data_IF_908002812792
#
_entry.id   IF_908002812792
#
_cell.length_a   1.000
_cell.length_b   1.000
_cell.length_c   1.000
_cell.angle_alpha   90.00
_cell.angle_beta   90.00
_cell.angle_gamma   90.00
#
_symmetry.space_group_name_H-M   'P 1'
#
loop_
_entity.id
_entity.type
_entity.pdbx_description
1 polymer ?
#
# COMPACT_ATOMS: atom_id res chain seq x y z
N UNK A 1 -24.42 71.26 -27.63
CA UNK A 1 -25.85 70.52 -28.62
C UNK A 1 -24.53 69.86 -29.85
N UNK A 2 -25.11 68.69 -30.17
CA UNK A 2 -24.17 67.40 -30.83
C UNK A 2 -23.01 66.72 -30.66
N UNK A 3 -22.79 65.70 -30.93
CA UNK A 3 -23.19 64.20 -30.34
C UNK A 3 -22.40 63.53 -30.49
N UNK A 4 -22.52 61.76 -29.78
CA UNK A 4 -22.31 60.69 -29.52
C UNK A 4 -21.21 59.79 -30.21
N UNK A 5 -19.97 59.83 -29.78
CA UNK A 5 -19.05 58.72 -30.41
C UNK A 5 -19.61 57.57 -29.88
N UNK A 6 -20.23 56.27 -30.80
CA UNK A 6 -20.26 54.75 -30.75
C UNK A 6 -19.10 54.51 -31.13
N UNK A 7 -18.99 53.39 -30.02
CA UNK A 7 -17.45 52.16 -30.40
C UNK A 7 -18.35 50.98 -31.23
N UNK A 8 -18.50 50.78 -32.05
CA UNK A 8 -18.58 49.33 -32.51
C UNK A 8 -17.09 48.91 -32.19
N UNK A 9 -17.24 47.12 -31.72
CA UNK A 9 -16.12 46.81 -32.21
C UNK A 9 -16.80 45.32 -32.21
N UNK A 10 -16.56 44.65 -33.24
CA UNK A 10 -16.80 43.64 -33.94
C UNK A 10 -16.55 42.12 -33.55
N UNK A 11 -17.33 41.35 -33.64
CA UNK A 11 -16.97 39.81 -33.95
C UNK A 11 -15.81 39.22 -34.39
N UNK A 12 -15.69 38.58 -33.74
CA UNK A 12 -14.95 37.34 -34.77
C UNK A 12 -15.70 35.60 -34.25
N UNK A 13 -16.82 35.16 -34.87
CA UNK A 13 -16.89 34.15 -35.64
C UNK A 13 -15.10 33.30 -35.60
N UNK A 14 -15.17 32.71 -35.21
CA UNK A 14 -15.06 30.57 -35.86
C UNK A 14 -14.79 29.72 -34.89
N UNK A 15 -15.63 28.65 -35.77
CA UNK A 15 -15.86 27.15 -34.88
C UNK A 15 -14.08 26.28 -35.10
N UNK A 16 -13.98 25.33 -35.27
CA UNK A 16 -13.84 24.01 -35.88
C UNK A 16 -14.53 22.55 -34.71
N UNK A 17 -15.67 22.12 -35.03
CA UNK A 17 -16.04 20.97 -36.08
C UNK A 17 -14.74 20.54 -36.29
N UNK A 18 -14.16 18.94 -35.30
CA UNK A 18 -13.52 18.32 -35.43
C UNK A 18 -14.02 17.08 -34.63
N UNK A 19 -15.47 16.40 -34.83
CA UNK A 19 -15.53 15.48 -35.60
C UNK A 19 -14.59 14.00 -35.09
N UNK A 20 -14.40 13.16 -33.86
CA UNK A 20 -13.43 12.36 -33.59
C UNK A 20 -14.94 10.82 -33.37
N UNK A 21 -15.03 10.38 -34.98
CA UNK A 21 -15.96 9.31 -34.65
C UNK A 21 -15.37 7.61 -35.15
N UNK A 22 -14.76 7.23 -33.59
CA UNK A 22 -14.13 6.03 -33.58
C UNK A 22 -15.05 5.22 -33.00
N UNK A 23 -16.08 4.73 -33.29
CA UNK A 23 -16.67 3.78 -34.15
C UNK A 23 -15.36 2.62 -33.77
N UNK A 24 -15.61 1.72 -32.70
CA UNK A 24 -16.59 0.33 -32.77
C UNK A 24 -15.99 -0.65 -34.19
N UNK A 25 -15.11 -1.14 -33.89
CA UNK A 25 -14.98 -2.43 -34.31
C UNK A 25 -14.20 -3.23 -33.72
N UNK A 26 -14.31 -4.38 -33.21
CA UNK A 26 -14.52 -5.84 -33.67
C UNK A 26 -12.93 -6.58 -33.43
N UNK A 27 -12.38 -7.63 -32.34
CA UNK A 27 -12.75 -8.66 -32.31
C UNK A 27 -12.55 -9.40 -31.03
N UNK A 28 -13.55 -10.31 -30.08
CA UNK A 28 -12.89 -11.58 -29.52
C UNK A 28 -12.36 -12.72 -30.70
N UNK A 29 -11.18 -13.37 -30.04
CA UNK A 29 -10.75 -14.31 -30.87
C UNK A 29 -10.73 -15.29 -30.01
N UNK A 30 -11.23 -16.20 -29.69
CA UNK A 30 -11.37 -17.61 -29.00
C UNK A 30 -10.10 -18.00 -29.04
N UNK A 31 -9.54 -18.58 -28.30
CA UNK A 31 -8.91 -19.91 -28.24
C UNK A 31 -9.45 -20.84 -27.25
N UNK A 32 -10.20 -22.11 -28.04
CA UNK A 32 -10.52 -23.11 -27.10
C UNK A 32 -9.60 -24.09 -26.81
N UNK A 33 -9.45 -24.13 -25.78
CA UNK A 33 -8.84 -25.40 -24.81
C UNK A 33 -10.08 -26.58 -24.16
N UNK A 34 -10.93 -26.96 -24.66
CA UNK A 34 -11.88 -27.75 -24.59
C UNK A 34 -11.03 -29.09 -25.01
N UNK A 35 -10.27 -30.29 -23.91
CA UNK A 35 -9.82 -31.01 -24.44
C UNK A 35 -10.32 -32.28 -23.22
N UNK A 36 -11.52 -33.27 -24.45
CA UNK A 36 -12.06 -34.43 -24.02
C UNK A 36 -11.62 -35.10 -22.72
N UNK A 37 -12.44 -35.31 -21.87
CA UNK A 37 -12.93 -35.96 -20.84
C UNK A 37 -12.91 -37.65 -22.17
N UNK A 38 -12.30 -38.77 -21.25
CA UNK A 38 -12.53 -40.52 -21.39
C UNK A 38 -11.18 -41.47 -20.47
N UNK A 39 -11.44 -42.03 -20.43
CA UNK A 39 -12.39 -42.64 -19.47
C UNK A 39 -11.85 -43.97 -18.59
N UNK A 40 -12.28 -44.78 -17.34
CA UNK A 40 -12.20 -45.72 -17.25
C UNK A 40 -10.97 -45.76 -15.50
N UNK A 41 -12.12 -46.28 -15.00
CA UNK A 41 -12.42 -47.17 -14.28
C UNK A 41 -13.41 -47.24 -13.15
N UNK A 42 -14.82 -47.98 -13.18
CA UNK A 42 -15.49 -48.73 -11.91
C UNK A 42 -15.51 -48.01 -10.61
N UNK A 43 -16.82 -47.68 -10.32
CA UNK A 43 -17.19 -47.94 -8.76
C UNK A 43 -16.78 -48.54 -9.04
N UNK A 44 -16.70 -48.98 -7.59
CA UNK A 44 -17.00 -49.84 -6.07
C UNK A 44 -16.69 -49.01 -4.56
N UNK A 45 -18.19 -48.83 -4.36
CA UNK A 45 -18.75 -47.94 -3.64
C UNK A 45 -18.63 -48.65 -1.93
N UNK A 46 -18.38 -47.91 -0.79
CA UNK A 46 -18.37 -47.79 0.79
C UNK A 46 -17.45 -48.71 1.79
N UNK A 47 -17.41 -48.29 2.90
CA UNK A 47 -17.05 -47.05 3.05
C UNK A 47 -16.21 -47.25 4.56
N UNK A 48 -15.70 -45.96 4.90
CA UNK A 48 -15.33 -46.28 6.38
C UNK A 48 -13.61 -45.12 6.56
N UNK A 49 -13.61 -44.01 6.33
CA UNK A 49 -13.05 -43.35 7.40
C UNK A 49 -13.48 -41.88 7.32
N UNK A 50 -13.88 -41.78 8.25
CA UNK A 50 -14.54 -40.18 8.78
C UNK A 50 -13.49 -39.27 8.40
N UNK A 51 -12.56 -38.95 7.10
CA UNK A 51 -11.88 -37.38 6.91
C UNK A 51 -12.50 -36.80 7.45
N UNK A 52 -12.64 -36.22 8.46
CA UNK A 52 -12.70 -35.11 9.25
C UNK A 52 -12.14 -34.27 8.77
N UNK A 53 -12.53 -33.86 7.46
CA UNK A 53 -12.10 -32.53 6.74
C UNK A 53 -11.82 -31.43 7.90
N UNK A 54 -10.98 -31.34 8.26
CA UNK A 54 -10.37 -30.28 8.82
C UNK A 54 -10.16 -28.98 7.74
N UNK A 55 -11.71 -28.55 7.93
CA UNK A 55 -11.78 -26.67 7.88
C UNK A 55 -10.67 -25.94 8.49
N UNK A 56 -9.76 -26.04 7.84
CA UNK A 56 -8.94 -24.89 8.10
C UNK A 56 -9.88 -23.80 7.95
N UNK A 57 -10.70 -22.99 8.94
CA UNK A 57 -11.21 -22.09 8.96
C UNK A 57 -9.76 -21.55 8.72
N UNK A 58 -9.85 -20.45 7.64
CA UNK A 58 -8.94 -19.59 7.17
C UNK A 58 -9.68 -18.23 8.30
N UNK A 59 -8.75 -18.36 9.45
CA UNK A 59 -9.34 -17.34 10.49
C UNK A 59 -9.18 -16.06 9.78
N UNK A 60 -10.15 -15.03 9.60
CA UNK A 60 -9.55 -14.10 9.11
C UNK A 60 -8.56 -13.10 9.75
N UNK A 61 -7.80 -12.57 9.21
CA UNK A 61 -6.63 -11.95 10.31
C UNK A 61 -6.90 -11.14 11.16
N UNK A 62 -6.99 -10.90 12.23
CA UNK A 62 -7.82 -10.22 13.65
C UNK A 62 -7.04 -8.83 13.30
N UNK A 63 -6.95 -7.86 12.53
CA UNK A 63 -6.63 -6.71 12.06
C UNK A 63 -7.00 -5.56 13.12
N UNK A 64 -6.21 -5.11 14.21
CA UNK A 64 -6.62 -4.39 15.42
C UNK A 64 -7.45 -3.35 14.59
N UNK A 65 -8.15 -2.82 15.57
CA UNK A 65 -8.60 -1.53 15.47
C UNK A 65 -8.05 -0.55 14.76
N UNK A 66 -7.05 -0.52 15.73
CA UNK A 66 -6.25 0.54 15.63
C UNK A 66 -4.87 0.30 14.50
N UNK A 67 -4.88 -1.10 13.49
CA UNK A 67 -3.62 -1.12 12.84
C UNK A 67 -3.97 -0.49 11.78
N UNK A 68 -4.56 0.48 11.35
CA UNK A 68 -4.35 1.65 10.34
C UNK A 68 -4.00 2.70 10.77
N UNK A 69 -3.59 3.00 11.73
CA UNK A 69 -3.00 4.29 12.87
C UNK A 69 -1.45 3.88 13.06
N UNK A 70 -1.11 2.77 13.22
CA UNK A 70 0.18 2.24 13.06
C UNK A 70 0.69 2.18 12.12
N UNK A 71 -0.11 1.75 11.17
CA UNK A 71 0.47 2.38 9.41
C UNK A 71 0.72 3.64 9.10
N UNK A 72 -0.04 4.14 9.63
CA UNK A 72 -0.23 5.97 9.20
C UNK A 72 1.38 6.12 9.55
N UNK A 73 1.98 5.32 10.88
CA UNK A 73 2.90 6.42 11.75
C UNK A 73 4.32 5.70 10.83
N UNK A 74 3.92 4.45 10.58
CA UNK A 74 5.61 3.93 10.12
C UNK A 74 5.65 4.44 8.62
N UNK A 75 4.58 4.33 7.58
CA UNK A 75 4.92 5.57 6.70
C UNK A 75 5.34 6.63 6.41
N UNK A 76 4.75 7.16 8.11
CA UNK A 76 5.55 8.60 8.19
C UNK A 76 6.94 8.60 8.92
N UNK A 77 6.92 7.68 9.38
CA UNK A 77 8.81 7.59 9.51
C UNK A 77 9.62 6.99 8.54
N UNK A 78 9.03 6.60 7.25
CA UNK A 78 9.75 6.48 6.03
C UNK A 78 9.88 7.50 5.19
N UNK A 79 8.98 8.37 5.27
CA UNK A 79 8.85 9.38 4.75
C UNK A 79 9.69 10.60 5.11
N UNK A 80 9.63 10.42 6.58
CA UNK A 80 11.02 11.55 7.47
C UNK A 80 12.42 11.16 7.14
N UNK A 81 12.31 9.45 7.31
CA UNK A 81 13.99 8.95 7.41
C UNK A 81 14.34 9.13 5.79
N UNK A 82 13.63 9.08 4.07
CA UNK A 82 14.13 9.36 3.20
C UNK A 82 14.44 11.08 2.80
N UNK A 83 14.00 11.86 3.72
CA UNK A 83 14.10 13.42 3.90
C UNK A 83 15.54 13.34 4.39
N UNK A 84 15.76 12.42 5.53
CA UNK A 84 17.14 12.96 6.07
C UNK A 84 18.02 12.49 5.56
N UNK A 85 17.69 11.54 4.69
CA UNK A 85 18.59 10.80 4.16
C UNK A 85 18.98 11.25 2.68
N UNK A 86 18.35 12.28 2.42
CA UNK A 86 18.65 12.78 1.45
C UNK A 86 17.80 12.29 -0.12
N UNK A 87 16.94 11.16 0.15
CA UNK A 87 16.45 10.45 -0.67
C UNK A 87 15.15 11.22 -1.21
N UNK A 88 14.40 11.94 -0.56
CA UNK A 88 13.41 13.44 -0.82
C UNK A 88 13.78 14.65 -1.02
N UNK A 89 13.72 14.90 -2.43
CA UNK A 89 14.47 16.58 -2.20
C UNK A 89 13.17 17.58 -1.68
N UNK A 90 13.45 18.42 -1.68
CA UNK A 90 12.22 19.76 -1.57
C UNK A 90 11.73 20.05 -3.18
N UNK A 91 11.69 19.31 -3.94
CA UNK A 91 10.73 19.27 -5.27
C UNK A 91 9.59 18.27 -5.27
N UNK A 92 10.19 17.15 -4.14
CA UNK A 92 8.73 16.07 -3.75
C UNK A 92 7.98 16.55 -2.60
N UNK A 93 8.55 17.49 -1.52
CA UNK A 93 7.67 17.72 -0.86
C UNK A 93 6.50 18.66 -0.92
N UNK A 94 5.79 19.17 -1.88
CA UNK A 94 4.51 19.51 -2.10
C UNK A 94 3.59 18.30 -2.46
N UNK A 95 3.93 17.10 -2.98
CA UNK A 95 2.98 16.22 -3.13
C UNK A 95 2.80 15.05 -2.09
N UNK A 96 4.14 14.97 -1.37
CA UNK A 96 4.45 14.30 -0.25
C UNK A 96 3.27 15.23 0.95
N UNK A 97 3.39 16.44 1.37
CA UNK A 97 2.82 17.19 1.82
C UNK A 97 0.71 16.74 1.73
N UNK A 98 0.95 17.08 0.31
CA UNK A 98 -0.65 16.55 -0.27
C UNK A 98 -1.17 15.38 0.41
N UNK A 99 -0.38 13.74 -0.35
CA UNK A 99 -0.68 12.50 0.29
C UNK A 99 -0.84 12.24 1.67
N UNK A 100 0.25 13.23 2.90
CA UNK A 100 0.25 12.85 4.45
C UNK A 100 -1.41 13.69 4.81
N UNK A 101 -1.62 15.09 4.43
CA UNK A 101 -2.72 15.62 4.93
C UNK A 101 -3.65 14.98 4.66
N UNK A 102 -4.33 13.92 3.09
CA UNK A 102 -5.05 13.27 2.63
C UNK A 102 -5.23 12.06 3.55
N UNK A 103 -4.29 11.59 4.13
CA UNK A 103 -4.15 10.23 5.13
C UNK A 103 -4.55 10.68 6.02
N UNK A 104 -4.06 11.84 6.34
CA UNK A 104 -4.48 12.13 7.93
C UNK A 104 -5.91 12.81 8.08
N UNK A 105 -6.64 12.81 7.21
CA UNK A 105 -8.49 13.40 6.77
C UNK A 105 -9.01 11.84 7.12
N UNK A 106 -8.11 11.10 6.17
CA UNK A 106 -8.84 9.96 5.63
C UNK A 106 -8.74 8.66 7.42
N UNK A 107 -7.84 8.70 8.16
CA UNK A 107 -7.81 8.17 9.24
C UNK A 107 -8.51 8.90 10.62
N UNK A 108 -8.64 10.20 10.77
CA UNK A 108 -9.40 11.18 11.26
C UNK A 108 -10.77 11.11 11.11
N UNK A 109 -11.46 10.60 9.80
CA UNK A 109 -12.47 10.30 9.57
C UNK A 109 -12.88 9.12 9.61
N UNK A 110 -12.04 7.77 9.57
CA UNK A 110 -12.35 6.42 9.74
C UNK A 110 -12.55 6.92 11.63
N UNK A 111 -11.68 7.44 12.72
CA UNK A 111 -11.80 7.38 14.04
C UNK A 111 -12.95 7.77 14.25
N UNK A 112 -13.60 9.07 13.89
CA UNK A 112 -15.07 9.64 13.60
C UNK A 112 -16.02 8.77 13.94
N UNK A 113 -15.93 7.76 13.19
CA UNK A 113 -16.92 6.61 12.29
C UNK A 113 -16.65 5.47 12.58
N UNK A 114 -16.49 5.11 14.01
CA UNK A 114 -15.92 4.02 14.74
C UNK A 114 -15.06 3.02 13.85
N UNK A 115 -14.02 3.38 12.62
CA UNK A 115 -13.61 2.60 12.10
C UNK A 115 -14.35 1.19 10.75
N UNK A 116 -15.88 1.98 10.84
CA UNK A 116 -16.29 1.72 9.88
C UNK A 116 -15.91 1.35 7.86
N UNK A 117 -16.70 0.20 7.48
CA UNK A 117 -15.84 -0.36 6.26
C UNK A 117 -15.31 0.42 5.41
N UNK A 118 -16.36 1.32 4.86
CA UNK A 118 -15.73 2.03 4.13
C UNK A 118 -14.97 3.01 4.28
N UNK A 119 -14.86 3.42 5.28
CA UNK A 119 -13.59 4.49 6.24
C UNK A 119 -11.84 4.18 5.75
N UNK A 120 -12.05 2.67 6.48
CA UNK A 120 -11.19 1.56 6.43
C UNK A 120 -10.61 1.49 4.94
N UNK A 121 -11.68 1.39 3.87
CA UNK A 121 -11.18 1.21 2.73
C UNK A 121 -10.27 2.54 2.55
N UNK A 122 -10.93 3.72 2.32
CA UNK A 122 -10.41 5.27 2.34
C UNK A 122 -8.84 5.20 2.80
N UNK A 123 -9.15 4.74 3.71
CA UNK A 123 -7.62 5.22 4.72
C UNK A 123 -6.49 4.23 4.12
N UNK A 124 -6.91 3.01 3.40
CA UNK A 124 -6.06 2.13 3.09
C UNK A 124 -5.54 2.37 1.27
N UNK A 125 -6.55 3.16 0.81
CA UNK A 125 -6.47 3.92 -0.07
C UNK A 125 -5.29 5.18 -0.46
N UNK A 126 -5.83 5.81 1.04
CA UNK A 126 -4.58 7.20 0.86
C UNK A 126 -3.25 6.72 1.48
N UNK A 127 -3.10 5.55 2.91
CA UNK A 127 -1.81 5.04 3.10
C UNK A 127 -1.20 4.48 1.78
N UNK A 128 -1.86 3.64 0.93
CA UNK A 128 -0.99 3.06 -0.33
C UNK A 128 -0.55 4.07 -1.05
N UNK A 129 -1.43 5.11 -1.06
CA UNK A 129 -0.79 6.73 -1.87
C UNK A 129 0.23 7.13 -1.35
N UNK A 130 0.29 7.13 -0.16
CA UNK A 130 1.26 7.65 0.31
C UNK A 130 2.61 7.16 0.38
N UNK A 131 2.57 6.06 0.75
CA UNK A 131 3.93 4.89 0.43
C UNK A 131 4.21 4.95 -0.99
N UNK A 132 3.39 5.30 -2.07
CA UNK A 132 3.74 5.63 -3.54
C UNK A 132 4.84 6.55 -3.91
N UNK A 133 4.74 7.61 -2.65
CA UNK A 133 5.62 8.69 -2.88
C UNK A 133 6.74 8.90 -2.26
N UNK A 134 7.11 7.53 -1.53
CA UNK A 134 8.47 7.52 -0.58
C UNK A 134 9.19 6.15 -1.52
N UNK A 135 10.38 6.34 -1.80
CA UNK A 135 11.65 5.99 -2.33
C UNK A 135 11.62 4.51 -1.34
N UNK A 136 11.92 3.98 -2.28
CA UNK A 136 12.30 2.25 -1.23
C UNK A 136 13.43 2.45 -1.70
N UNK A 137 13.66 1.20 0.20
CA UNK A 137 14.95 1.42 1.10
C UNK A 137 14.87 2.43 2.19
N UNK A 138 13.72 3.29 1.93
CA UNK A 138 13.81 4.51 3.71
C UNK A 138 13.12 3.51 4.62
N UNK A 139 12.94 2.31 4.66
CA UNK A 139 12.80 1.16 5.71
C UNK A 139 13.57 1.63 6.79
N UNK A 140 13.12 1.60 8.29
CA UNK A 140 13.64 1.98 9.53
C UNK A 140 15.15 0.94 9.56
N UNK A 141 14.74 -0.18 9.28
CA UNK A 141 16.02 -1.40 9.31
C UNK A 141 17.35 -1.20 8.69
N UNK A 142 17.14 -0.23 7.28
CA UNK A 142 18.59 -0.06 6.78
C UNK A 142 20.08 0.27 8.13
N UNK A 143 19.70 1.03 8.96
CA UNK A 143 20.38 1.87 9.28
C UNK A 143 20.94 1.91 11.01
N UNK A 144 20.71 0.04 11.25
CA UNK A 144 21.30 -0.66 12.60
C UNK A 144 22.31 -0.75 12.21
N UNK A 145 23.80 0.07 12.72
CA UNK A 145 24.73 -0.74 12.77
C UNK A 145 24.75 -1.69 13.41
N UNK A 146 25.22 -2.96 13.28
CA UNK A 146 25.38 -3.96 14.01
C UNK A 146 26.37 -3.79 15.18
N UNK A 147 25.83 -3.47 15.93
CA UNK A 147 26.42 -2.92 17.31
C UNK A 147 27.27 -4.30 17.41
N UNK A 148 28.44 -4.62 17.78
CA UNK A 148 28.99 -5.20 18.36
C UNK A 148 28.42 -6.12 19.56
N UNK A 149 27.68 -6.82 19.48
CA UNK A 149 26.72 -7.97 20.47
C UNK A 149 27.76 -7.85 21.57
N UNK A 150 27.64 -7.43 22.76
CA UNK A 150 28.76 -7.33 24.06
C UNK A 150 28.59 -8.36 24.25
N UNK A 151 30.51 -8.90 24.28
CA UNK A 151 30.78 -10.18 24.21
C UNK A 151 30.44 -10.11 26.08
N UNK A 152 29.54 -11.02 26.61
CA UNK A 152 29.78 -11.40 28.27
C UNK A 152 31.10 -12.29 27.95
N UNK A 153 31.91 -11.71 29.13
CA UNK A 153 32.99 -11.96 29.71
C UNK A 153 32.18 -13.55 30.44
N UNK A 154 32.91 -14.46 29.35
CA UNK A 154 32.99 -16.11 30.38
C UNK A 154 34.01 -16.15 31.25
N UNK A 155 33.03 -16.13 32.47
CA UNK A 155 33.52 -16.07 34.12
C UNK A 155 34.50 -16.89 33.91
N UNK A 156 35.88 -16.33 34.12
CA UNK A 156 37.50 -17.26 34.77
C UNK A 156 37.44 -17.93 35.36
N UNK A 157 37.74 -19.05 35.41
CA UNK A 157 37.73 -20.12 36.10
C UNK A 157 38.84 -19.47 37.30
N UNK A 158 38.67 -19.16 38.80
CA UNK A 158 38.89 -19.35 39.73
C UNK A 158 39.76 -20.33 40.12
N UNK A 159 41.27 -20.08 39.25
CA UNK A 159 42.69 -21.34 39.76
C UNK A 159 42.57 -20.65 41.61
N UNK A 160 42.41 -22.36 42.16
CA UNK A 160 42.79 -21.74 43.83
C UNK A 160 44.39 -21.70 43.35
N UNK A 161 45.03 -20.99 44.29
CA UNK A 161 47.04 -21.18 44.60
C UNK A 161 46.55 -21.71 45.77
N UNK A 162 47.73 -22.85 46.10
CA UNK A 162 47.59 -23.91 47.03
C UNK A 162 48.90 -22.90 48.10
N UNK A 163 48.20 -22.57 48.72
CA UNK A 163 49.17 -21.91 50.38
C UNK A 163 50.18 -22.79 50.59
N UNK A 164 51.55 -22.29 50.16
CA UNK A 164 52.70 -22.72 50.89
C UNK A 164 53.10 -21.80 52.20
N UNK A 165 53.34 -22.74 53.04
CA UNK A 165 54.11 -22.70 54.43
C UNK A 165 53.71 -21.26 55.39
#
# INVERSE_FOLDING_TARGET
MLPPLMHPQARPTSTPKGASPWRLALLPVLLLGVGTAMAMTACRAEPGQGAEAAQAEEAEPLVSPQARLYAYFVVNGMARNALLSRRLGATDMPTLLKVDNAARHALENAINHDMAPSENMQVDKALSRYLAEIPPGSTPMEAYPTAPRPQHPSKGGRALSPSRR
#
